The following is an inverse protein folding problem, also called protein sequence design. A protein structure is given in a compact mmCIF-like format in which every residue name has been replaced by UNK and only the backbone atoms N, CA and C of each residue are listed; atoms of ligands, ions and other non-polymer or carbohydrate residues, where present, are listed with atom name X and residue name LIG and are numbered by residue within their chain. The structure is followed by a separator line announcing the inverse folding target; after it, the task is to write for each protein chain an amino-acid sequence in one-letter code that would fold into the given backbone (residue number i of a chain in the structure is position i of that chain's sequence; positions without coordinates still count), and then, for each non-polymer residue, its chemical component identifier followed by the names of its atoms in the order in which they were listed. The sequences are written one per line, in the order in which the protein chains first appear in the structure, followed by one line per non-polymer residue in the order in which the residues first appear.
data_IF_574033151977
#
_entry.id   IF_574033151977
#
_cell.length_a   1.000
_cell.length_b   1.000
_cell.length_c   1.000
_cell.angle_alpha   90.00
_cell.angle_beta   90.00
_cell.angle_gamma   90.00
#
_symmetry.space_group_name_H-M   'P 1'
#
loop_
_entity.id
_entity.type
_entity.pdbx_description
1 polymer ?
#
# COMPACT_ATOMS: atom_id res chain seq x y z
N UNK A 1 -5.03 -5.76 -17.27
CA UNK A 1 -4.64 -5.93 -16.02
C UNK A 1 -3.61 -4.56 -15.77
N UNK A 2 -4.11 -4.01 -14.45
CA UNK A 2 -3.35 -3.10 -14.14
C UNK A 2 -2.67 -3.14 -12.92
N UNK A 3 -1.90 -2.51 -12.19
CA UNK A 3 -0.52 -2.32 -10.82
C UNK A 3 -0.47 -1.23 -10.36
N UNK A 4 -1.12 -1.64 -9.42
CA UNK A 4 -1.03 0.29 -8.31
C UNK A 4 0.47 -0.43 -7.32
N UNK A 5 1.20 1.36 -7.90
CA UNK A 5 2.48 1.16 -6.73
C UNK A 5 2.85 2.36 -5.84
N UNK A 6 2.75 2.08 -4.62
CA UNK A 6 2.59 3.02 -3.72
C UNK A 6 3.54 3.10 -3.15
N UNK A 7 4.57 4.24 -3.15
CA UNK A 7 5.61 4.76 -2.99
C UNK A 7 5.34 5.42 -1.07
N UNK A 8 5.91 4.82 -0.26
CA UNK A 8 6.07 5.51 1.31
C UNK A 8 7.37 6.11 1.23
N UNK A 9 7.53 7.35 1.83
CA UNK A 9 8.50 7.85 2.87
C UNK A 9 8.24 7.82 3.91
N UNK A 10 9.13 6.73 5.10
CA UNK A 10 8.99 6.55 6.30
C UNK A 10 10.02 7.91 6.88
N UNK A 11 9.75 8.01 7.67
CA UNK A 11 10.43 8.48 8.84
C UNK A 11 11.78 7.96 8.68
N UNK A 12 12.92 8.61 9.23
CA UNK A 12 14.06 7.71 9.45
C UNK A 12 14.32 6.71 10.89
N UNK A 13 14.47 5.52 10.32
CA UNK A 13 14.33 4.84 11.22
C UNK A 13 13.23 3.78 11.62
N UNK A 14 12.18 4.49 11.12
CA UNK A 14 10.47 4.19 11.20
C UNK A 14 9.54 3.14 10.00
N UNK A 15 11.01 2.87 9.00
CA UNK A 15 10.47 1.88 7.91
C UNK A 15 10.36 0.64 8.63
N UNK A 16 9.94 0.16 9.32
CA UNK A 16 9.96 -1.17 10.04
C UNK A 16 8.11 -1.04 10.48
N UNK A 17 8.11 -0.42 11.38
CA UNK A 17 6.55 0.24 11.45
C UNK A 17 5.79 0.67 10.22
N UNK A 18 6.13 0.90 9.50
CA UNK A 18 5.37 0.90 8.14
C UNK A 18 5.00 -0.23 7.44
N UNK A 19 6.38 -1.43 7.47
CA UNK A 19 5.96 -2.83 6.89
C UNK A 19 4.87 -3.40 7.55
N UNK A 20 5.27 -3.14 8.98
CA UNK A 20 4.52 -3.98 9.62
C UNK A 20 3.00 -3.37 9.50
N UNK A 21 2.68 -2.61 9.74
CA UNK A 21 1.54 -1.75 9.30
C UNK A 21 0.60 -2.45 7.76
N UNK A 22 1.78 -2.23 7.05
CA UNK A 22 1.23 -2.75 5.20
C UNK A 22 1.00 -4.24 5.39
N UNK A 23 2.03 -5.33 6.33
CA UNK A 23 1.84 -6.86 6.16
C UNK A 23 0.06 -7.26 7.00
N UNK A 24 0.28 -6.48 7.66
CA UNK A 24 -1.54 -6.48 8.10
C UNK A 24 -2.57 -6.26 6.98
N UNK A 25 -2.26 -5.18 6.25
CA UNK A 25 -3.34 -4.81 4.96
C UNK A 25 -3.30 -5.62 4.52
N UNK A 26 -1.96 -6.11 3.92
CA UNK A 26 -1.97 -7.10 2.53
C UNK A 26 -2.77 -8.73 3.11
N UNK A 27 -2.85 -8.61 4.21
CA UNK A 27 -3.74 -10.02 4.61
C UNK A 27 -5.24 -9.63 4.39
N UNK A 28 -5.62 -8.30 4.08
CA UNK A 28 -7.03 -7.81 3.84
C UNK A 28 -7.03 -8.15 2.01
N UNK A 29 -5.76 -7.50 1.46
CA UNK A 29 -6.10 -7.32 -0.24
C UNK A 29 -5.88 -8.88 -0.34
N UNK A 30 -5.46 -10.34 0.43
CA UNK A 30 -4.90 -11.52 -0.04
C UNK A 30 -6.20 -11.98 0.02
N UNK A 31 -7.21 -11.86 1.39
CA UNK A 31 -8.70 -12.25 1.15
C UNK A 31 -9.36 -11.59 -0.05
N UNK A 32 -9.23 -10.65 -0.55
CA UNK A 32 -9.96 -9.92 -1.19
C UNK A 32 -9.48 -10.36 -3.03
N UNK A 33 -8.42 -11.35 -2.69
CA UNK A 33 -8.24 -11.74 -4.45
C UNK A 33 -7.75 -11.27 -4.91
N UNK A 34 -6.64 -9.98 -4.42
CA UNK A 34 -6.01 -9.24 -5.06
C UNK A 34 -4.54 -9.97 -5.02
N UNK A 35 -4.11 -9.91 -6.43
CA UNK A 35 -3.14 -10.70 -7.40
C UNK A 35 -1.37 -9.85 -7.17
N UNK A 36 -0.37 -10.74 -7.35
CA UNK A 36 1.10 -10.54 -7.05
C UNK A 36 1.10 -9.27 -5.88
N UNK A 37 1.35 -9.05 -5.21
CA UNK A 37 1.38 -8.50 -3.54
C UNK A 37 2.58 -8.27 -3.50
N UNK A 38 3.42 -7.42 -3.01
CA UNK A 38 4.69 -7.60 -3.07
C UNK A 38 5.03 -6.34 -2.32
N UNK A 39 5.76 -6.10 -0.69
CA UNK A 39 6.01 -5.19 0.10
C UNK A 39 7.71 -5.19 -0.41
N UNK A 40 8.37 -3.86 -0.75
CA UNK A 40 9.94 -3.65 -1.01
C UNK A 40 10.48 -2.98 0.07
N UNK A 41 11.60 -2.87 0.34
CA UNK A 41 12.21 -1.80 1.30
C UNK A 41 13.50 -1.25 0.53
N UNK A 42 13.94 -0.41 0.86
CA UNK A 42 14.98 0.41 0.19
C UNK A 42 16.49 -1.02 0.60
N UNK A 43 16.92 -0.94 -0.51
CA UNK A 43 18.00 -1.27 -0.80
C UNK A 43 19.26 -0.37 -0.81
N UNK A 44 18.71 0.66 -1.82
CA UNK A 44 19.90 1.87 -2.04
C UNK A 44 18.79 3.02 -2.82
N UNK A 45 19.13 3.83 -2.85
CA UNK A 45 18.29 5.21 -3.19
C UNK A 45 17.90 5.65 -1.59
N UNK A 46 16.68 6.23 -1.42
CA UNK A 46 16.33 7.27 -0.40
C UNK A 46 16.13 6.34 0.98
N UNK A 47 16.70 6.50 1.62
CA UNK A 47 16.65 5.57 2.94
C UNK A 47 15.08 5.49 3.55
N UNK A 48 14.45 4.55 4.11
CA UNK A 48 13.39 4.13 4.82
C UNK A 48 12.33 4.27 3.71
N UNK A 49 12.28 4.31 2.49
CA UNK A 49 11.62 3.80 1.34
C UNK A 49 10.85 2.83 1.50
N UNK A 50 9.34 2.47 2.17
CA UNK A 50 8.85 1.37 1.25
C UNK A 50 7.95 1.13 0.42
N UNK A 51 7.80 0.19 -0.63
CA UNK A 51 6.52 0.03 -1.37
C UNK A 51 6.11 -1.08 -1.70
N UNK A 52 4.78 -0.71 -1.53
CA UNK A 52 3.60 -1.88 -1.69
C UNK A 52 2.82 -2.00 -3.10
N UNK A 53 2.94 -2.75 -3.83
CA UNK A 53 2.10 -2.88 -5.05
C UNK A 53 1.23 -4.59 -5.32
N UNK A 54 0.38 -3.56 -6.10
CA UNK A 54 -0.35 -5.37 -6.58
C UNK A 54 -1.41 -4.93 -7.48
N UNK A 55 -1.97 -5.83 -8.29
CA UNK A 55 -2.39 -6.39 -9.70
C UNK A 55 -4.00 -6.26 -9.06
N UNK A 56 -4.70 -5.60 -10.29
CA UNK A 56 -6.29 -5.84 -10.23
C UNK A 56 -6.47 -5.61 -12.07
N UNK A 57 -7.73 -6.00 -12.18
CA UNK A 57 -8.33 -6.47 -13.27
C UNK A 57 -9.07 -5.04 -13.92
N UNK A 58 -9.78 -4.17 -13.12
CA UNK A 58 -9.91 -3.45 -13.99
C UNK A 58 -10.01 -1.90 -12.97
N UNK A 59 -9.75 -0.53 -14.02
CA UNK A 59 -9.83 0.63 -12.45
C UNK A 59 -11.27 0.78 -11.96
N UNK A 60 -12.37 0.39 -12.73
CA UNK A 60 -13.47 0.50 -11.79
C UNK A 60 -13.29 -0.37 -10.22
N UNK A 61 -12.82 -1.80 -10.40
CA UNK A 61 -12.74 -2.30 -9.39
C UNK A 61 -11.86 -1.99 -8.28
N UNK A 62 -10.85 -1.23 -8.77
CA UNK A 62 -9.81 -0.27 -7.77
C UNK A 62 -10.74 0.78 -7.28
N UNK A 63 -11.06 2.02 -7.71
CA UNK A 63 -11.79 3.10 -7.48
C UNK A 63 -12.98 2.72 -6.38
N UNK A 64 -13.90 1.05 -6.63
CA UNK A 64 -14.73 1.07 -5.76
C UNK A 64 -14.25 0.69 -4.69
N UNK A 65 -13.23 0.01 -4.63
CA UNK A 65 -12.48 -0.37 -2.93
C UNK A 65 -11.96 0.61 -2.99
N UNK A 66 -11.56 1.11 -3.33
CA UNK A 66 -10.56 2.74 -2.47
C UNK A 66 -12.01 3.48 -1.48
N UNK A 67 -12.62 3.80 -2.51
CA UNK A 67 -14.18 4.52 -1.84
C UNK A 67 -14.74 3.52 -1.10
N UNK A 68 -14.55 2.77 -0.93
CA UNK A 68 -15.48 1.88 0.00
C UNK A 68 -14.55 1.35 1.40
N UNK A 69 -13.62 0.85 0.70
CA UNK A 69 -12.57 0.59 2.32
C UNK A 69 -11.90 1.59 2.62
N UNK A 70 -11.23 2.99 1.99
CA UNK A 70 -10.29 3.80 2.37
C UNK A 70 -10.91 5.00 2.50
N UNK A 71 -12.31 5.29 2.42
CA UNK A 71 -12.69 6.33 2.59
C UNK A 71 -13.55 6.79 3.85
N UNK A 72 -14.18 5.45 3.99
CA UNK A 72 -14.63 5.15 5.65
C UNK A 72 -13.94 3.55 5.93
N UNK A 73 -13.20 3.36 6.60
CA UNK A 73 -12.66 2.29 6.81
C UNK A 73 -13.36 2.13 8.29
N UNK A 74 -13.01 0.88 8.67
CA UNK A 74 -13.30 0.14 9.96
C UNK A 74 -12.12 0.32 11.37
N UNK A 75 -12.73 0.43 12.03
CA UNK A 75 -11.65 0.75 12.91
C UNK A 75 -10.24 0.20 12.95
N UNK A 76 -10.32 -1.11 12.99
CA UNK A 76 -8.66 -1.40 12.27
C UNK A 76 -8.02 -1.38 11.29
N UNK A 77 -8.70 -1.03 10.07
CA UNK A 77 -7.79 -0.86 8.94
C UNK A 77 -7.65 1.14 9.19
N UNK A 78 -8.40 2.10 9.94
CA UNK A 78 -8.15 3.10 10.26
C UNK A 78 -6.82 2.97 11.18
N UNK A 79 -6.76 2.08 12.49
CA UNK A 79 -5.47 1.94 12.45
C UNK A 79 -4.45 1.59 12.32
N UNK A 80 -4.04 1.09 11.30
CA UNK A 80 -3.22 0.59 10.54
C UNK A 80 -2.78 1.75 9.18
N UNK A 81 -3.91 2.92 9.25
CA UNK A 81 -3.69 3.59 8.47
C UNK A 81 -3.44 4.78 8.66
N UNK A 82 -3.79 4.83 10.16
CA UNK A 82 -2.93 5.73 11.03
C UNK A 82 -1.48 5.44 11.51
N UNK A 83 -1.29 4.20 11.71
CA UNK A 83 0.37 4.16 12.14
C UNK A 83 1.42 4.47 10.80
N UNK A 84 0.64 3.84 9.51
CA UNK A 84 1.52 4.46 8.26
C UNK A 84 1.58 6.14 8.69
N UNK A 85 0.80 6.96 8.37
CA UNK A 85 0.78 8.03 7.92
C UNK A 85 1.56 8.52 9.38
N UNK A 86 1.85 8.15 10.82
CA UNK A 86 1.95 9.01 11.75
C UNK A 86 3.63 8.50 11.06
N UNK A 87 4.22 7.42 10.58
CA UNK A 87 5.39 6.81 10.85
C UNK A 87 6.06 7.16 9.01
N UNK A 88 5.24 7.76 8.03
CA UNK A 88 5.21 8.51 7.05
C UNK A 88 5.56 9.97 6.47
N UNK A 89 6.40 10.60 6.09
CA UNK A 89 6.73 11.91 5.83
C UNK A 89 6.16 12.44 4.54
N UNK A 90 5.84 11.17 3.62
CA UNK A 90 5.07 11.69 2.29
C UNK A 90 4.70 10.23 1.49
N UNK A 91 4.19 10.48 0.48
CA UNK A 91 3.64 9.01 -0.34
C UNK A 91 3.14 9.31 -1.40
N UNK A 92 3.09 8.52 -2.79
CA UNK A 92 2.60 8.61 -3.60
C UNK A 92 1.99 7.44 -4.26
N UNK A 93 0.72 7.47 -5.43
CA UNK A 93 0.21 6.13 -5.83
C UNK A 93 0.79 6.60 -7.52
N UNK A 94 0.79 5.22 -7.92
CA UNK A 94 1.27 5.03 -9.40
C UNK A 94 0.59 4.18 -9.95
N UNK A 95 -0.44 4.13 -11.21
CA UNK A 95 -0.92 3.11 -11.39
C UNK A 95 -0.43 2.77 -12.55
N UNK A 96 -0.05 1.61 -13.51
CA UNK A 96 0.37 1.52 -14.26
C UNK A 96 -0.03 -0.02 -15.56
N UNK A 97 -0.99 0.31 -16.99
CA UNK A 97 -1.09 -0.65 -17.41
C UNK A 97 -0.07 -2.13 -17.54
N UNK A 98 -0.58 -2.70 -16.82
CA UNK A 98 0.74 -4.31 -17.24
C UNK A 98 0.50 -4.66 -18.89
N UNK A 99 1.49 -4.85 -19.89
CA UNK A 99 1.53 -4.71 -21.23
C UNK A 99 1.91 -6.26 -21.08
N UNK A 100 3.19 -7.16 -20.27
CA UNK A 100 3.65 -8.04 -20.39
C UNK A 100 3.59 -8.71 -18.49
#
# INVERSE_FOLDING_TARGET
MYMLREVLQAERGKAPEVVAALRSLDQWFEQAGYANRRIYVDYTGPMDTVVYQWEFESLDQYFAMERGTFVDPDQNTKALIDTMNTNATSGKKEIYEVLQ
#
